data_IF_881390869961
#
_entry.id   IF_881390869961
#
_cell.length_a   1.000
_cell.length_b   1.000
_cell.length_c   1.000
_cell.angle_alpha   90.00
_cell.angle_beta   90.00
_cell.angle_gamma   90.00
#
_symmetry.space_group_name_H-M   'P 1'
#
loop_
_entity.id
_entity.type
_entity.pdbx_description
1 polymer ?
#
# COMPACT_ATOMS: atom_id res chain seq x y z
N UNK A 1 12.99 -1.03 8.44
CA UNK A 1 13.42 -1.65 7.26
C UNK A 1 12.15 -2.91 7.07
N UNK A 2 11.47 -3.35 6.63
CA UNK A 2 11.00 -4.73 5.73
C UNK A 2 11.50 -5.38 5.13
N UNK A 3 11.66 -6.62 5.71
CA UNK A 3 12.40 -7.83 4.57
C UNK A 3 11.42 -9.13 4.81
N UNK A 4 11.17 -9.70 3.63
CA UNK A 4 10.45 -10.75 3.07
C UNK A 4 11.86 -11.78 3.02
N UNK A 5 12.56 -12.78 3.38
CA UNK A 5 13.01 -14.04 3.19
C UNK A 5 12.75 -15.52 2.97
N UNK A 6 12.92 -15.95 1.38
CA UNK A 6 12.36 -17.37 1.30
C UNK A 6 10.75 -17.71 1.11
N UNK A 7 10.21 -16.92 1.11
CA UNK A 7 8.90 -16.86 1.38
C UNK A 7 7.83 -17.65 0.77
N UNK A 8 7.46 -18.72 0.96
CA UNK A 8 6.49 -19.63 0.41
C UNK A 8 4.73 -19.71 0.97
N UNK A 9 3.98 -19.54 0.02
CA UNK A 9 2.79 -19.50 0.42
C UNK A 9 1.95 -20.00 -0.29
N UNK A 10 0.39 -20.47 0.44
CA UNK A 10 -0.58 -20.48 -0.85
C UNK A 10 -1.77 -21.04 0.40
N UNK A 11 -3.27 -20.39 -0.15
CA UNK A 11 -4.31 -20.23 -0.44
C UNK A 11 -4.81 -21.93 0.91
N UNK A 12 -4.27 -22.94 1.12
CA UNK A 12 -4.41 -24.00 1.50
C UNK A 12 -2.98 -24.89 1.39
N UNK A 13 -3.50 -25.99 1.95
CA UNK A 13 -2.41 -27.01 2.74
C UNK A 13 -2.80 -27.87 1.01
N UNK A 14 -3.69 -28.42 0.16
CA UNK A 14 -3.57 -28.55 -1.08
C UNK A 14 -3.60 -28.24 -2.33
N UNK A 15 -3.24 -26.54 -1.86
CA UNK A 15 -3.67 -25.88 -3.26
C UNK A 15 -1.97 -25.54 -3.57
N UNK A 16 -1.73 -25.11 -4.77
CA UNK A 16 -0.39 -24.99 -5.45
C UNK A 16 0.09 -23.82 -4.90
N UNK A 17 1.05 -23.37 -4.83
CA UNK A 17 1.93 -22.41 -3.94
C UNK A 17 1.91 -21.04 -5.08
N UNK A 18 1.11 -20.67 -4.49
CA UNK A 18 1.65 -18.81 -4.95
C UNK A 18 2.37 -18.17 -4.84
N UNK A 19 3.53 -18.40 -3.77
CA UNK A 19 4.83 -17.55 -3.99
C UNK A 19 5.53 -18.84 -3.90
N UNK A 20 6.75 -19.55 -3.79
CA UNK A 20 7.57 -20.06 -3.74
C UNK A 20 9.38 -19.33 -3.68
N UNK A 21 9.54 -19.52 -2.43
CA UNK A 21 11.16 -18.77 -1.97
C UNK A 21 11.23 -17.10 -2.52
N UNK A 22 10.18 -16.63 -2.60
CA UNK A 22 10.25 -15.16 -2.90
C UNK A 22 10.84 -14.50 -1.80
N UNK A 23 11.79 -13.37 -2.24
CA UNK A 23 12.52 -12.93 -1.37
C UNK A 23 12.16 -11.39 -1.75
N UNK A 24 12.09 -10.14 -0.79
CA UNK A 24 12.30 -8.59 -1.57
C UNK A 24 12.06 -7.88 -0.60
N UNK A 25 12.71 -6.91 0.15
CA UNK A 25 13.09 -5.86 0.87
C UNK A 25 13.00 -4.00 0.49
N UNK A 26 11.89 -3.70 2.02
CA UNK A 26 11.41 -2.39 1.74
C UNK A 26 12.69 -1.11 1.85
N UNK A 27 13.17 -0.31 1.46
CA UNK A 27 13.92 0.44 2.07
C UNK A 27 12.88 2.20 2.90
N UNK A 28 13.80 2.54 3.61
CA UNK A 28 12.90 3.61 4.10
C UNK A 28 12.54 4.90 2.89
N UNK A 29 12.35 6.19 2.89
CA UNK A 29 12.20 6.86 1.96
C UNK A 29 11.31 6.73 0.14
N UNK A 30 10.70 5.90 0.58
CA UNK A 30 10.65 5.11 -1.30
C UNK A 30 9.56 5.17 -1.34
N UNK A 31 9.05 5.56 -2.26
CA UNK A 31 7.50 4.98 -3.05
C UNK A 31 7.81 3.76 -4.20
N UNK A 32 6.99 2.30 -3.77
CA UNK A 32 7.41 0.74 -4.93
C UNK A 32 5.79 1.05 -5.24
N UNK A 33 6.26 1.12 -6.53
CA UNK A 33 4.92 0.46 -7.56
C UNK A 33 4.85 -1.43 -7.29
N UNK A 34 4.18 -1.58 -6.94
CA UNK A 34 4.09 -3.33 -7.10
C UNK A 34 3.09 -3.61 -8.31
N UNK A 35 3.39 -3.72 -9.20
CA UNK A 35 2.89 -4.06 -10.31
C UNK A 35 2.62 -5.63 -10.54
N UNK A 36 1.77 -6.12 -11.50
CA UNK A 36 1.40 -6.99 -12.07
C UNK A 36 -0.07 -7.31 -12.75
N UNK A 37 -0.59 -8.10 -13.40
CA UNK A 37 -1.67 -8.38 -13.44
C UNK A 37 -2.85 -8.91 -12.53
N UNK A 38 -4.21 -8.84 -12.85
CA UNK A 38 -4.99 -9.24 -11.38
C UNK A 38 -5.08 -11.00 -11.52
N UNK A 39 -4.74 -11.28 -10.00
CA UNK A 39 -4.50 -12.42 -9.88
C UNK A 39 -2.72 -12.65 -9.62
N UNK A 40 -1.88 -12.29 -9.91
CA UNK A 40 -0.25 -12.57 -9.69
C UNK A 40 0.40 -12.26 -8.15
N UNK A 41 -0.87 -12.08 -7.06
CA UNK A 41 -0.47 -12.57 -5.94
C UNK A 41 -0.11 -10.86 -5.13
N UNK A 42 -0.15 -10.14 -6.10
CA UNK A 42 0.05 -8.40 -5.24
C UNK A 42 -0.89 -8.33 -3.85
N UNK A 43 -2.16 -8.42 -3.75
CA UNK A 43 -2.76 -8.30 -2.48
C UNK A 43 -2.53 -9.06 -1.40
N UNK A 44 -2.37 -10.61 -1.38
CA UNK A 44 -1.50 -11.37 -1.12
C UNK A 44 -0.30 -11.25 -0.19
N UNK A 45 0.73 -10.47 -1.17
CA UNK A 45 2.08 -9.87 -0.99
C UNK A 45 1.82 -8.93 0.41
N UNK A 46 0.80 -8.07 -0.13
CA UNK A 46 0.41 -7.27 1.16
C UNK A 46 -0.02 -7.24 2.06
N UNK A 47 -0.94 -8.16 1.86
CA UNK A 47 -1.41 -9.04 3.38
C UNK A 47 -0.53 -9.97 4.63
N UNK A 48 0.28 -10.14 3.67
CA UNK A 48 1.66 -11.43 4.29
C UNK A 48 2.34 -10.27 4.89
N UNK A 49 2.74 -9.23 4.25
CA UNK A 49 3.76 -7.87 4.89
C UNK A 49 2.97 -7.44 5.53
N UNK A 50 1.72 -7.03 5.89
CA UNK A 50 0.65 -6.13 7.23
C UNK A 50 0.67 -7.43 8.16
N UNK A 51 1.40 -8.77 8.20
CA UNK A 51 0.48 -9.83 8.67
C UNK A 51 -0.31 -10.20 9.07
N UNK A 52 -1.34 -9.93 7.79
CA UNK A 52 -2.97 -10.62 7.85
C UNK A 52 -2.97 -11.74 7.56
N UNK A 53 -1.56 -12.55 6.44
CA UNK A 53 -1.95 -13.56 6.33
C UNK A 53 0.07 -14.05 6.63
N UNK A 54 -0.55 -15.69 6.91
CA UNK A 54 1.09 -16.11 7.56
C UNK A 54 1.43 -16.91 6.59
N UNK A 55 3.32 -17.10 5.90
CA UNK A 55 3.37 -17.80 5.32
C UNK A 55 3.85 -19.28 5.55
N UNK A 56 3.74 -20.27 4.78
CA UNK A 56 4.31 -21.95 5.03
C UNK A 56 5.41 -21.74 5.02
N UNK A 57 6.54 -21.65 4.95
CA UNK A 57 7.41 -21.15 5.07
C UNK A 57 8.49 -19.75 4.62
N UNK A 58 9.70 -19.92 4.88
CA UNK A 58 10.37 -18.14 5.43
C UNK A 58 9.63 -16.83 6.16
N UNK A 59 9.82 -15.97 6.27
CA UNK A 59 9.48 -15.12 6.88
C UNK A 59 9.60 -13.48 6.39
N UNK A 60 8.63 -12.60 7.14
CA UNK A 60 7.96 -11.49 6.74
C UNK A 60 8.52 -11.02 8.05
N UNK A 61 9.92 -9.70 8.38
CA UNK A 61 10.21 -9.12 9.10
C UNK A 61 9.70 -7.88 8.86
N UNK A 62 9.76 -6.72 10.11
CA UNK A 62 9.71 -5.34 10.46
C UNK A 62 11.00 -5.11 11.69
N UNK A 63 12.00 -4.57 11.15
CA UNK A 63 12.78 -4.17 12.10
C UNK A 63 13.30 -5.47 12.76
N UNK A 64 13.69 -6.44 11.68
CA UNK A 64 14.18 -8.27 12.78
C UNK A 64 12.68 -8.83 13.44
N UNK A 65 11.91 -8.19 13.73
CA UNK A 65 10.56 -8.94 14.35
C UNK A 65 9.77 -9.03 13.42
N UNK A 66 8.95 -10.86 13.37
CA UNK A 66 8.48 -11.24 12.56
C UNK A 66 6.78 -10.78 12.26
N UNK A 67 6.36 -10.24 11.60
CA UNK A 67 5.05 -9.48 11.30
C UNK A 67 4.00 -10.82 11.51
N UNK A 68 4.37 -11.63 11.47
CA UNK A 68 3.20 -12.87 11.46
C UNK A 68 2.98 -12.95 13.49
N UNK A 69 3.94 -12.76 14.01
CA UNK A 69 3.67 -12.52 15.80
C UNK A 69 2.88 -11.50 15.99
N UNK A 70 2.31 -10.67 15.03
CA UNK A 70 1.32 -9.01 15.05
C UNK A 70 1.40 -8.53 16.43
N UNK A 71 2.91 -8.58 17.19
CA UNK A 71 2.49 -7.65 18.19
C UNK A 71 2.57 -6.07 18.32
N UNK A 72 2.14 -5.40 18.90
CA UNK A 72 1.24 -4.38 19.37
C UNK A 72 2.41 -3.29 18.47
N UNK A 73 3.51 -3.59 19.05
CA UNK A 73 4.69 -2.12 18.86
C UNK A 73 4.92 -2.86 17.02
N UNK A 74 4.87 -3.64 15.94
CA UNK A 74 5.03 -3.99 14.81
C UNK A 74 3.80 -3.50 14.58
N UNK A 75 2.65 -4.14 14.53
CA UNK A 75 1.01 -3.35 14.00
C UNK A 75 0.96 -2.07 13.62
N UNK A 76 1.46 -1.35 15.02
CA UNK A 76 1.55 0.40 15.06
C UNK A 76 2.24 1.18 13.88
N UNK A 77 2.94 0.07 13.26
CA UNK A 77 4.18 0.19 12.35
C UNK A 77 3.41 0.26 10.99
N UNK A 78 2.63 -0.61 10.61
CA UNK A 78 2.06 -0.73 9.63
C UNK A 78 0.47 -0.25 9.12
N UNK A 79 0.30 0.65 8.44
CA UNK A 79 -1.21 0.32 7.82
C UNK A 79 -1.30 -0.14 6.73
N UNK A 80 -2.65 -0.65 6.45
CA UNK A 80 -2.81 -1.03 5.06
C UNK A 80 -4.36 -0.51 4.89
N UNK A 81 -3.96 0.19 3.93
CA UNK A 81 -5.75 0.66 2.87
C UNK A 81 -5.78 -0.75 1.60
N UNK A 82 -6.62 -1.74 2.06
CA UNK A 82 -7.18 -2.83 0.99
C UNK A 82 -7.99 -2.36 -0.03
N UNK A 83 -8.05 -2.89 -0.77
CA UNK A 83 -9.01 -2.54 -2.34
C UNK A 83 -10.54 -2.77 -1.91
N UNK A 84 -10.50 -3.62 -1.61
CA UNK A 84 -11.88 -3.65 -0.80
C UNK A 84 -11.93 -3.88 0.94
N UNK A 85 -13.17 -3.28 1.38
CA UNK A 85 -13.41 -3.01 2.79
C UNK A 85 -14.65 -2.58 3.35
N UNK A 86 -14.93 -2.88 4.42
CA UNK A 86 -16.16 -2.19 5.11
C UNK A 86 -15.70 -1.45 6.53
N UNK A 87 -16.68 -0.19 6.24
CA UNK A 87 -15.99 0.47 7.53
C UNK A 87 -17.50 0.66 8.29
N UNK A 88 -17.15 0.36 9.92
CA UNK A 88 -18.57 0.63 10.79
C UNK A 88 -19.60 1.75 10.45
N UNK A 89 -20.64 1.90 11.00
CA UNK A 89 -22.10 2.81 10.87
C UNK A 89 -21.15 4.29 11.83
N UNK A 90 -20.57 4.76 11.72
CA UNK A 90 -20.10 5.83 12.40
C UNK A 90 -19.20 7.31 11.63
N UNK A 91 -19.42 7.99 12.40
CA UNK A 91 -18.25 8.88 11.35
C UNK A 91 -16.86 9.19 11.75
N UNK A 92 -16.36 10.05 10.22
CA UNK A 92 -15.18 9.81 10.62
C UNK A 92 -14.32 10.20 11.41
N UNK A 93 -15.09 11.50 12.21
CA UNK A 93 -14.20 11.81 13.81
C UNK A 93 -14.41 10.54 14.56
N UNK A 94 -15.28 9.69 15.07
CA UNK A 94 -15.85 8.66 16.04
C UNK A 94 -14.73 7.53 15.72
N UNK A 95 -14.31 7.39 14.31
CA UNK A 95 -13.32 6.54 14.04
C UNK A 95 -12.00 6.66 14.61
N UNK A 96 -11.29 8.03 13.90
CA UNK A 96 -10.40 8.63 14.17
C UNK A 96 -10.23 8.33 15.84
N UNK A 97 -10.72 8.65 16.86
CA UNK A 97 -11.00 8.58 18.28
C UNK A 97 -11.24 7.46 18.91
N UNK A 98 -11.59 6.66 18.36
CA UNK A 98 -11.13 5.21 18.53
C UNK A 98 -10.25 4.57 17.90
N UNK A 99 -9.66 4.79 16.91
CA UNK A 99 -8.19 3.81 16.29
C UNK A 99 -7.16 4.36 16.20
N UNK A 100 -7.09 6.16 16.46
CA UNK A 100 -5.59 7.18 16.33
C UNK A 100 -4.90 6.50 17.71
N UNK A 101 -5.62 6.21 19.01
CA UNK A 101 -4.88 5.61 20.17
C UNK A 101 -3.89 4.42 19.93
N UNK A 102 -3.95 3.87 18.38
CA UNK A 102 -2.94 2.46 18.46
C UNK A 102 -1.99 2.61 17.22
N UNK A 103 -1.62 4.04 16.97
CA UNK A 103 -0.74 4.84 16.47
C UNK A 103 -0.13 5.92 16.97
N UNK A 104 1.01 5.84 17.96
CA UNK A 104 1.82 7.06 18.43
C UNK A 104 2.25 7.77 17.81
N UNK A 105 2.40 7.96 16.49
CA UNK A 105 2.93 8.94 15.55
C UNK A 105 1.75 9.68 15.19
N UNK A 106 0.22 9.18 14.92
CA UNK A 106 -0.89 9.59 14.68
C UNK A 106 -1.00 11.09 14.86
N UNK A 107 -0.98 12.26 13.55
CA UNK A 107 -1.12 13.45 13.59
C UNK A 107 -2.52 14.05 12.71
N UNK A 108 -2.66 14.98 13.89
CA UNK A 108 -4.44 15.36 13.42
C UNK A 108 -4.34 16.47 12.37
N UNK A 109 -3.08 16.76 12.38
CA UNK A 109 -2.72 18.12 11.40
C UNK A 109 -2.62 17.35 9.68
N UNK A 110 -1.65 16.18 9.50
CA UNK A 110 -2.04 15.38 8.60
C UNK A 110 -3.35 14.83 8.18
N UNK A 111 -3.90 14.45 8.95
CA UNK A 111 -5.61 14.36 8.88
C UNK A 111 -6.48 15.36 8.13
N UNK A 112 -6.20 16.41 8.90
CA UNK A 112 -6.91 17.58 8.13
C UNK A 112 -6.26 18.27 7.19
N UNK A 113 -5.31 18.14 6.60
CA UNK A 113 -4.61 18.50 5.32
C UNK A 113 -5.18 17.35 4.56
N UNK A 114 -4.48 16.10 4.43
CA UNK A 114 -5.39 15.51 3.81
C UNK A 114 -7.18 15.33 3.45
N UNK A 115 -7.98 15.75 4.51
CA UNK A 115 -8.93 16.16 4.31
C UNK A 115 -9.41 17.29 3.29
N UNK A 116 -8.93 18.29 3.46
CA UNK A 116 -8.82 19.48 2.64
C UNK A 116 -8.62 19.34 1.31
N UNK A 117 -7.41 18.42 0.97
CA UNK A 117 -7.25 17.98 -0.19
C UNK A 117 -8.04 17.38 -1.29
N UNK A 118 -8.69 16.46 -0.18
CA UNK A 118 -9.84 15.19 -0.59
C UNK A 118 -11.15 16.49 -0.68
N UNK A 119 -11.57 17.45 -0.40
CA UNK A 119 -12.96 18.00 -0.19
C UNK A 119 -14.13 17.73 0.60
N UNK A 120 -13.39 17.58 2.01
CA UNK A 120 -14.05 16.41 2.77
C UNK A 120 -14.16 16.87 4.31
N UNK A 121 -14.83 16.72 5.00
CA UNK A 121 -15.17 16.87 6.62
C UNK A 121 -14.85 15.88 7.28
N UNK A 122 -14.84 16.12 8.58
CA UNK A 122 -14.69 14.51 9.45
C UNK A 122 -15.69 14.06 10.41
N UNK A 123 -17.20 15.51 10.22
CA UNK A 123 -17.90 14.65 10.55
C UNK A 123 -18.55 13.81 9.72
N UNK A 124 -18.84 13.93 8.60
CA UNK A 124 -19.12 12.65 7.53
C UNK A 124 -19.35 11.38 8.36
N UNK A 125 -20.83 10.49 7.91
CA UNK A 125 -20.90 9.45 8.41
C UNK A 125 -20.47 8.57 6.96
N UNK A 126 -19.55 6.86 7.31
CA UNK A 126 -19.41 6.30 6.63
C UNK A 126 -20.35 5.93 5.78
N UNK A 127 -21.27 5.74 6.09
CA UNK A 127 -22.38 4.85 5.89
C UNK A 127 -23.19 6.20 4.32
N UNK A 128 -22.76 7.51 4.64
CA UNK A 128 -23.62 8.18 3.79
C UNK A 128 -22.38 8.37 2.26
N UNK A 129 -21.55 8.08 2.46
CA UNK A 129 -20.14 8.21 1.59
C UNK A 129 -20.37 7.13 0.29
N UNK A 130 -20.48 7.66 -0.81
CA UNK A 130 -19.70 6.60 -1.76
C UNK A 130 -18.52 5.55 -1.98
N UNK A 131 -18.07 5.03 -2.36
CA UNK A 131 -17.08 3.74 -2.02
C UNK A 131 -15.91 4.77 -2.07
N UNK A 132 -15.51 5.63 -3.32
CA UNK A 132 -14.69 6.46 -3.89
C UNK A 132 -14.68 7.43 -2.36
N UNK A 133 -15.58 8.14 -1.67
CA UNK A 133 -15.57 8.85 -1.00
C UNK A 133 -15.04 8.06 0.82
N UNK A 134 -15.01 6.60 1.44
CA UNK A 134 -14.94 5.57 1.98
C UNK A 134 -13.40 5.56 1.56
N UNK A 135 -13.00 5.53 0.30
CA UNK A 135 -11.32 5.47 0.71
C UNK A 135 -10.48 6.28 0.76
N UNK A 136 -11.29 7.47 0.25
CA UNK A 136 -10.59 9.11 0.39
C UNK A 136 -10.38 8.85 2.12
N UNK A 137 -12.01 9.33 2.88
CA UNK A 137 -11.92 9.37 4.30
C UNK A 137 -10.43 8.07 5.09
N UNK A 138 -10.32 6.80 4.47
CA UNK A 138 -9.72 5.96 5.19
C UNK A 138 -8.54 5.98 4.90
N UNK A 139 -7.94 6.71 3.55
CA UNK A 139 -6.87 7.36 3.33
C UNK A 139 -6.26 8.16 3.70
N UNK A 140 -7.09 8.83 4.27
CA UNK A 140 -7.03 10.06 5.22
C UNK A 140 -6.56 9.48 6.54
N UNK A 141 -7.06 9.07 7.08
CA UNK A 141 -7.01 8.33 8.29
C UNK A 141 -5.70 7.48 8.68
N UNK A 142 -5.49 6.49 6.97
CA UNK A 142 -3.87 5.66 7.08
C UNK A 142 -2.50 6.89 6.99
N UNK A 143 -2.66 7.91 5.73
CA UNK A 143 -1.43 8.45 5.88
C UNK A 143 -1.58 9.33 7.31
N UNK A 144 -2.39 9.76 8.49
CA UNK A 144 -2.45 10.33 9.48
C UNK A 144 -1.95 9.45 10.86
N UNK A 145 -1.96 7.65 10.56
CA UNK A 145 -1.85 7.33 11.34
C UNK A 145 0.28 7.26 11.54
N UNK A 146 0.22 8.15 10.44
CA UNK A 146 2.26 8.02 10.02
C UNK A 146 3.23 6.91 10.25
N UNK A 147 2.77 5.83 9.71
CA UNK A 147 3.20 4.41 10.30
C UNK A 147 4.06 4.63 9.12
N UNK A 148 5.58 3.75 9.85
CA UNK A 148 7.02 3.40 9.22
C UNK A 148 6.72 2.89 7.52
N UNK A 149 5.14 2.34 7.29
CA UNK A 149 5.25 1.29 5.90
C UNK A 149 3.56 1.47 5.87
N UNK A 150 3.38 2.43 5.01
CA UNK A 150 1.90 2.27 4.28
C UNK A 150 1.89 1.43 2.95
N UNK A 151 0.41 0.48 2.88
CA UNK A 151 0.23 -0.35 2.02
C UNK A 151 -0.83 -0.29 1.36
N UNK A 152 -1.28 0.04 0.35
CA UNK A 152 -1.90 0.28 -0.46
C UNK A 152 -2.56 -0.52 -1.58
N UNK A 153 -3.69 -0.95 -1.91
CA UNK A 153 -4.10 -2.02 -2.68
C UNK A 153 -4.74 -1.25 -3.59
N UNK A 154 -4.57 -1.21 -5.00
CA UNK A 154 -5.73 -0.71 -5.90
C UNK A 154 -6.05 0.72 -5.37
N UNK A 155 -5.39 1.24 -4.70
CA UNK A 155 -5.59 2.68 -4.40
C UNK A 155 -6.61 3.41 -5.58
N UNK A 156 -6.54 3.80 -6.47
CA UNK A 156 -7.30 4.20 -7.94
C UNK A 156 -8.33 3.75 -7.78
N UNK A 157 -8.79 2.06 -7.75
CA UNK A 157 -10.13 1.91 -8.01
C UNK A 157 -11.55 2.28 -7.52
N UNK A 158 -11.91 2.84 -8.76
CA UNK A 158 -13.73 3.72 -8.26
C UNK A 158 -13.34 5.26 -8.09
N UNK A 159 -11.49 5.61 -8.51
CA UNK A 159 -11.85 7.05 -8.34
C UNK A 159 -11.62 7.86 -9.97
N UNK A 160 -12.18 8.86 -9.75
CA UNK A 160 -12.46 10.04 -11.38
C UNK A 160 -11.21 10.46 -11.48
N UNK A 161 -10.82 10.85 -12.54
CA UNK A 161 -9.65 11.72 -13.09
C UNK A 161 -9.23 12.77 -11.83
N UNK A 162 -10.00 13.82 -11.06
CA UNK A 162 -10.08 14.33 -10.20
C UNK A 162 -9.43 13.70 -8.95
N UNK A 163 -10.17 13.19 -8.92
CA UNK A 163 -9.76 12.12 -7.82
C UNK A 163 -8.45 11.07 -7.63
N UNK A 164 -7.83 10.31 -8.45
CA UNK A 164 -6.67 10.32 -9.02
C UNK A 164 -5.19 11.60 -8.78
N UNK A 165 -5.88 12.57 -9.16
CA UNK A 165 -4.81 13.73 -8.86
C UNK A 165 -4.89 14.05 -7.38
N UNK A 166 -5.95 14.20 -6.63
CA UNK A 166 -6.07 14.70 -5.35
C UNK A 166 -5.18 13.64 -4.53
N UNK A 167 -5.17 12.26 -4.97
CA UNK A 167 -4.70 11.17 -4.47
C UNK A 167 -3.48 11.10 -4.41
N UNK A 168 -2.74 11.60 -5.58
CA UNK A 168 -1.07 11.72 -5.88
C UNK A 168 -1.02 12.77 -5.10
N UNK A 169 -0.91 14.21 -5.57
CA UNK A 169 -0.65 14.96 -4.25
C UNK A 169 -0.90 14.67 -2.81
N UNK A 170 -1.46 14.04 -2.37
CA UNK A 170 -1.83 13.89 -1.03
C UNK A 170 -0.98 12.93 -0.44
N UNK A 171 -0.29 11.64 -0.82
CA UNK A 171 0.30 10.41 -1.24
C UNK A 171 1.94 11.28 -1.32
N UNK A 172 1.78 12.28 -1.84
CA UNK A 172 3.66 12.77 -2.63
C UNK A 172 4.05 14.00 -1.12
N UNK A 173 2.48 14.74 -0.64
CA UNK A 173 2.76 15.53 0.73
C UNK A 173 3.15 15.03 1.65
N UNK A 174 3.07 13.99 1.80
CA UNK A 174 2.65 12.64 2.84
C UNK A 174 4.26 11.77 3.18
N UNK A 175 5.14 11.68 2.14
CA UNK A 175 6.20 11.29 1.85
C UNK A 175 7.01 11.93 2.97
N UNK A 176 8.00 11.09 3.77
CA UNK A 176 9.30 11.42 4.40
C UNK A 176 10.34 10.15 4.05
N UNK A 177 11.41 10.07 4.86
CA UNK A 177 12.67 9.53 4.32
C UNK A 177 12.54 8.60 5.64
N UNK A 178 11.89 8.02 6.51
CA UNK A 178 11.75 7.16 7.40
C UNK A 178 10.25 6.04 6.74
N UNK A 179 9.34 6.64 5.96
CA UNK A 179 8.12 6.11 5.47
C UNK A 179 8.58 5.21 4.43
N UNK A 180 7.80 4.22 3.93
CA UNK A 180 8.13 3.28 3.07
C UNK A 180 6.52 3.32 2.67
N UNK A 181 5.98 3.35 1.10
CA UNK A 181 4.62 3.48 0.43
C UNK A 181 4.90 2.32 -0.32
N UNK A 182 3.91 1.38 -0.57
CA UNK A 182 3.75 0.38 -1.26
C UNK A 182 2.35 0.22 -2.42
N UNK A 183 2.21 0.86 -2.96
CA UNK A 183 1.06 1.08 -4.18
C UNK A 183 1.16 0.03 -5.23
N UNK A 184 0.18 -1.26 -4.49
CA UNK A 184 -0.34 -2.52 -6.05
C UNK A 184 -1.72 -1.68 -6.76
N UNK A 185 -0.75 -2.22 -8.09
CA UNK A 185 -1.74 -1.53 -8.87
C UNK A 185 -1.61 -2.30 -10.59
N UNK A 186 -2.14 -2.52 -11.05
CA UNK A 186 -2.93 -2.86 -12.36
C UNK A 186 -2.30 -1.96 -13.74
N UNK A 187 -3.12 -0.58 -13.32
CA UNK A 187 -3.00 0.76 -14.03
C UNK A 187 -1.93 1.71 -13.53
N UNK A 188 -1.05 1.49 -14.01
CA UNK A 188 0.44 1.94 -13.98
C UNK A 188 0.37 3.32 -14.18
N UNK A 189 -0.03 3.84 -15.04
CA UNK A 189 -0.35 5.53 -15.38
C UNK A 189 -0.90 6.44 -14.19
N UNK A 190 -1.70 5.95 -13.21
CA UNK A 190 -2.55 6.35 -11.98
C UNK A 190 -1.22 6.98 -11.35
N UNK A 191 -0.05 5.73 -11.07
CA UNK A 191 0.80 6.24 -10.32
C UNK A 191 2.07 6.90 -10.38
N UNK A 192 2.25 6.35 -11.73
CA UNK A 192 3.71 6.70 -12.47
C UNK A 192 4.37 7.71 -11.85
N UNK A 193 4.06 9.01 -11.94
CA UNK A 193 4.73 9.72 -11.19
C UNK A 193 5.29 9.68 -9.79
N UNK A 194 4.51 9.10 -8.88
CA UNK A 194 4.83 8.86 -7.65
C UNK A 194 5.97 8.03 -7.35
N UNK A 195 6.13 6.54 -8.03
CA UNK A 195 7.10 5.42 -7.66
C UNK A 195 8.41 5.78 -8.29
N UNK A 196 9.18 5.87 -7.26
CA UNK A 196 11.19 5.51 -7.03
C UNK A 196 10.94 4.52 -7.44
N UNK A 197 10.47 2.80 -7.33
CA UNK A 197 11.00 1.61 -7.57
C UNK A 197 9.56 1.03 -7.69
N UNK A 198 10.42 0.09 -8.90
CA UNK A 198 9.21 -1.28 -9.12
C UNK A 198 9.65 -2.53 -8.59
N UNK A 199 8.66 -2.80 -8.49
CA UNK A 199 8.45 -4.38 -8.44
C UNK A 199 7.86 -4.90 -9.20
N UNK A 200 7.78 -5.66 -10.37
CA UNK A 200 6.90 -6.65 -10.98
C UNK A 200 6.86 -7.74 -10.81
N UNK A 201 5.28 -8.54 -10.75
CA UNK A 201 5.10 -9.84 -10.04
C UNK A 201 4.44 -10.27 -10.96
N UNK A 202 4.45 -11.72 -11.46
CA UNK A 202 3.66 -12.53 -12.94
C UNK A 202 3.80 -13.92 -12.05
N UNK A 203 2.54 -14.60 -11.84
CA UNK A 203 2.60 -15.81 -11.30
C UNK A 203 3.31 -16.13 -9.75
N UNK A 204 3.11 -15.29 -8.50
CA UNK A 204 3.65 -15.22 -7.57
C UNK A 204 5.65 -15.39 -7.96
N UNK A 205 5.56 -14.86 -9.37
CA UNK A 205 7.66 -14.70 -9.31
C UNK A 205 7.74 -12.89 -9.42
N UNK A 206 8.64 -12.84 -9.05
CA UNK A 206 9.24 -11.44 -9.18
C UNK A 206 10.40 -11.33 -10.46
N UNK A 207 9.76 -10.79 -11.72
CA UNK A 207 10.22 -10.38 -12.79
C UNK A 207 11.09 -9.13 -12.58
N UNK A 208 10.55 -8.22 -12.05
CA UNK A 208 11.58 -6.99 -12.05
C UNK A 208 11.59 -6.25 -10.83
N UNK A 209 12.86 -5.77 -9.99
CA UNK A 209 13.37 -5.25 -8.90
C UNK A 209 14.15 -4.03 -8.68
N UNK A 210 13.44 -2.99 -9.50
CA UNK A 210 14.60 -2.09 -9.86
C UNK A 210 14.27 -0.91 -9.54
N UNK A 211 15.02 0.47 -9.23
CA UNK A 211 14.86 1.65 -9.06
C UNK A 211 14.25 2.13 -10.25
N UNK A 212 13.25 3.65 -10.97
CA UNK A 212 12.88 4.23 -12.24
C UNK A 212 13.97 5.22 -12.04
N UNK A 213 14.60 5.30 -11.83
CA UNK A 213 16.38 6.06 -12.41
C UNK A 213 17.43 5.01 -13.57
N UNK A 214 16.92 3.68 -12.35
CA UNK A 214 17.94 1.92 -13.18
C UNK A 214 16.83 1.54 -14.46
N UNK A 215 15.57 1.72 -15.01
CA UNK A 215 14.91 1.60 -15.80
C UNK A 215 15.35 2.88 -16.45
N UNK A 216 15.69 4.23 -16.33
CA UNK A 216 15.72 5.03 -17.10
C UNK A 216 17.21 5.32 -17.73
N UNK A 217 17.67 4.48 -17.25
CA UNK A 217 19.01 4.36 -17.64
C UNK A 217 19.63 3.37 -18.65
N UNK A 218 18.32 2.40 -18.53
CA UNK A 218 18.89 0.91 -19.45
C UNK A 218 17.85 0.64 -20.08
N UNK A 219 16.78 1.43 -20.06
CA UNK A 219 15.41 1.08 -21.63
C UNK A 219 15.88 2.54 -22.33
N UNK A 220 15.55 2.29 -23.71
CA UNK A 220 15.66 3.34 -24.90
C UNK A 220 14.28 2.35 -25.40
N UNK A 221 13.35 3.49 -25.56
CA UNK A 221 12.21 3.48 -26.52
C UNK A 221 12.37 3.98 -27.34
N UNK A 222 12.54 3.08 -28.53
CA UNK A 222 12.37 3.32 -29.91
C UNK A 222 10.80 3.28 -30.65
N UNK A 223 10.16 4.53 -31.30
CA UNK A 223 9.13 4.10 -31.86
C UNK A 223 9.68 3.54 -33.37
N UNK A 224 9.41 2.23 -33.82
CA UNK A 224 9.43 2.09 -34.98
C UNK A 224 8.13 2.25 -35.93
N UNK A 225 8.30 2.75 -37.12
CA UNK A 225 7.28 2.91 -37.71
C UNK A 225 6.68 1.50 -38.48
N UNK A 226 5.60 0.82 -38.30
CA UNK A 226 5.15 -0.31 -38.73
C UNK A 226 5.60 -0.19 -39.94
N UNK A 227 6.04 -0.98 -40.75
CA UNK A 227 6.48 -1.15 -42.03
C UNK A 227 4.99 -1.75 -42.47
#
# INVERSE_FOLDING_TARGET
MLEISNLSFSYGRRKPLLFQDFSFGLQPGVVYGMLGKNGSGKSTLLYLMSGLLRPKSGTVQLNGVDVALRRPSTLQEICIVPEEFDLPRVSLRQYVALNAPFYPRFSNEILRRCLDDFDMDDSVRFEELSMGQKKKAFMSFCLAANTSILLMDEPTNGFDIPSKSQMRKVIAANMSDEKSIVISTHQVRDVENLLDHVLLIDGGRKLLDVSCSQIAERLFFVEQPLS
#
